data_IF_489233157741
#
_entry.id   IF_489233157741
#
_cell.length_a   1.000
_cell.length_b   1.000
_cell.length_c   1.000
_cell.angle_alpha   90.00
_cell.angle_beta   90.00
_cell.angle_gamma   90.00
#
_symmetry.space_group_name_H-M   'P 1'
#
loop_
_entity.id
_entity.type
_entity.pdbx_description
1 polymer ?
#
# COMPACT_ATOMS: atom_id res chain seq x y z
N UNK A 1 -46.90 8.58 21.88
CA UNK A 1 -46.16 9.98 21.40
C UNK A 1 -44.42 9.66 21.52
N UNK A 2 -44.37 9.48 22.41
CA UNK A 2 -42.77 9.20 23.09
C UNK A 2 -41.75 8.26 22.05
N UNK A 3 -42.34 7.18 22.45
CA UNK A 3 -42.30 5.59 21.65
C UNK A 3 -41.82 5.85 20.51
N UNK A 4 -42.72 6.35 19.65
CA UNK A 4 -42.14 6.64 17.95
C UNK A 4 -41.46 8.08 17.80
N UNK A 5 -40.75 8.74 18.85
CA UNK A 5 -39.77 9.56 19.21
C UNK A 5 -38.69 9.20 19.21
N UNK A 6 -38.69 8.67 19.83
CA UNK A 6 -37.30 7.79 19.77
C UNK A 6 -37.17 6.31 19.03
N UNK A 7 -37.75 5.48 18.44
CA UNK A 7 -37.57 4.99 17.56
C UNK A 7 -37.48 5.68 16.08
N UNK A 8 -38.33 6.97 15.83
CA UNK A 8 -37.53 7.81 14.53
C UNK A 8 -35.83 8.35 15.17
N UNK A 9 -35.86 8.69 16.29
CA UNK A 9 -34.21 9.16 16.71
C UNK A 9 -33.12 8.08 16.40
N UNK A 10 -33.64 7.22 17.21
CA UNK A 10 -32.82 5.39 16.72
C UNK A 10 -32.48 4.87 15.34
N UNK A 11 -33.29 5.50 14.40
CA UNK A 11 -33.14 4.97 13.03
C UNK A 11 -32.41 6.20 12.64
N UNK A 12 -32.83 7.50 12.77
CA UNK A 12 -31.30 8.43 12.42
C UNK A 12 -30.24 8.43 12.54
N UNK A 13 -29.76 7.92 13.82
CA UNK A 13 -28.62 7.88 14.62
C UNK A 13 -27.83 6.34 14.08
N UNK A 14 -29.01 5.41 13.67
CA UNK A 14 -28.30 4.59 12.70
C UNK A 14 -28.21 4.59 11.15
N UNK A 15 -28.46 5.60 10.58
CA UNK A 15 -28.40 5.82 9.45
C UNK A 15 -27.30 6.83 9.12
N UNK A 16 -27.39 8.10 9.94
CA UNK A 16 -25.73 8.33 10.44
C UNK A 16 -24.96 7.71 10.17
N UNK A 17 -24.65 6.59 10.90
CA UNK A 17 -23.91 6.44 11.59
C UNK A 17 -22.87 5.34 10.41
N UNK A 18 -24.44 4.48 9.48
CA UNK A 18 -23.99 3.91 8.50
C UNK A 18 -23.11 4.76 7.67
N UNK A 19 -24.27 6.06 7.37
CA UNK A 19 -23.42 6.63 6.32
C UNK A 19 -21.74 7.05 6.73
N UNK A 20 -21.14 7.10 7.73
CA UNK A 20 -20.21 7.53 8.02
C UNK A 20 -19.17 6.18 8.45
N UNK A 21 -19.53 4.52 7.97
CA UNK A 21 -18.79 3.64 8.05
C UNK A 21 -17.57 3.60 7.09
N UNK A 22 -17.60 4.20 6.07
CA UNK A 22 -16.34 4.49 5.11
C UNK A 22 -16.58 5.57 4.33
N UNK A 23 -15.37 6.38 3.94
CA UNK A 23 -15.43 7.24 3.02
C UNK A 23 -14.31 6.88 2.31
N UNK A 24 -14.14 7.37 0.97
CA UNK A 24 -13.29 7.76 0.15
C UNK A 24 -12.33 9.01 0.61
N UNK A 25 -11.55 9.26 0.63
CA UNK A 25 -9.86 10.27 0.37
C UNK A 25 -8.79 10.41 0.01
N UNK A 26 -7.87 11.30 0.54
CA UNK A 26 -6.69 11.43 -0.18
C UNK A 26 -5.72 12.28 0.94
N UNK A 27 -4.71 10.88 1.28
CA UNK A 27 -3.71 11.05 2.18
C UNK A 27 -2.84 12.65 1.55
N UNK A 28 -3.15 13.84 2.91
CA UNK A 28 -2.87 14.82 3.35
C UNK A 28 -1.44 15.33 3.83
N UNK A 29 -1.19 14.08 4.55
CA UNK A 29 -0.13 14.38 5.72
C UNK A 29 0.23 12.92 6.14
N UNK A 30 1.88 12.50 6.17
CA UNK A 30 1.98 11.43 6.42
C UNK A 30 3.34 11.18 7.76
N UNK A 31 2.90 10.41 8.61
CA UNK A 31 4.00 10.58 9.21
C UNK A 31 4.34 9.06 9.56
N UNK A 32 5.46 8.77 8.80
CA UNK A 32 6.22 7.58 8.86
C UNK A 32 7.02 6.97 10.04
N UNK A 33 7.20 7.66 10.90
CA UNK A 33 7.96 7.18 12.09
C UNK A 33 6.60 6.59 13.02
N UNK A 34 5.67 7.18 12.84
CA UNK A 34 4.65 6.36 13.67
C UNK A 34 3.64 5.63 12.93
N UNK A 35 3.78 5.50 12.05
CA UNK A 35 2.96 4.60 10.67
C UNK A 35 1.54 5.16 10.45
N UNK A 36 1.34 6.48 10.68
CA UNK A 36 0.15 7.18 10.51
C UNK A 36 -0.07 8.21 9.45
N UNK A 37 -1.18 7.92 8.72
CA UNK A 37 -1.39 9.22 7.98
C UNK A 37 -2.64 10.12 8.33
N UNK A 38 -2.79 11.35 7.39
CA UNK A 38 -4.26 12.30 7.51
C UNK A 38 -4.82 12.29 6.32
N UNK A 39 -6.14 11.98 6.66
CA UNK A 39 -6.57 11.59 5.59
C UNK A 39 -7.72 13.19 5.07
N UNK A 40 -7.76 13.61 3.80
CA UNK A 40 -8.64 14.22 3.35
C UNK A 40 -9.87 13.80 2.53
N UNK A 41 -11.56 14.50 3.09
CA UNK A 41 -12.21 13.49 2.08
C UNK A 41 -13.26 14.93 2.18
N UNK A 42 -13.46 15.48 1.08
CA UNK A 42 -14.12 17.34 0.87
C UNK A 42 -13.36 17.97 1.84
N UNK A 43 -14.31 18.41 2.57
CA UNK A 43 -13.51 19.65 3.89
C UNK A 43 -13.56 19.38 5.12
N UNK A 44 -13.44 17.66 5.22
CA UNK A 44 -12.93 17.25 6.31
C UNK A 44 -11.44 16.56 6.41
N UNK A 45 -10.44 17.19 7.44
CA UNK A 45 -9.09 16.31 7.14
C UNK A 45 -9.54 15.41 8.78
N UNK A 46 -9.04 13.91 8.48
CA UNK A 46 -8.96 13.43 9.88
C UNK A 46 -7.80 13.97 11.07
N UNK A 47 -7.93 12.90 11.98
CA UNK A 47 -6.97 12.57 13.27
C UNK A 47 -5.98 11.84 12.42
N UNK A 48 -4.65 11.48 13.11
CA UNK A 48 -4.06 10.46 12.77
C UNK A 48 -4.26 9.16 12.98
N UNK A 49 -4.54 8.62 11.49
CA UNK A 49 -5.29 7.40 11.48
C UNK A 49 -4.13 6.04 10.97
N UNK A 50 -4.24 4.96 11.82
CA UNK A 50 -3.00 3.86 11.40
C UNK A 50 -3.59 3.42 9.49
N UNK A 51 -2.74 3.05 8.63
CA UNK A 51 -2.68 2.86 7.70
C UNK A 51 -2.50 0.91 7.70
N UNK A 52 -3.59 -0.23 6.89
CA UNK A 52 -2.83 -1.19 6.97
C UNK A 52 -1.64 -1.91 6.04
N UNK A 53 -1.62 -2.93 6.63
CA UNK A 53 -0.12 -3.51 5.36
C UNK A 53 -0.91 -4.85 5.46
N UNK A 54 0.02 -5.70 4.45
CA UNK A 54 -0.45 -7.26 4.34
C UNK A 54 0.24 -7.91 5.62
N UNK A 55 0.81 -7.49 6.34
CA UNK A 55 1.37 -8.58 7.82
C UNK A 55 2.00 -7.72 8.59
N UNK A 56 1.69 -7.95 9.79
CA UNK A 56 2.18 -6.94 10.83
C UNK A 56 2.91 -7.46 12.45
N UNK A 57 2.87 -9.06 12.54
CA UNK A 57 3.04 -9.44 13.74
C UNK A 57 4.59 -10.60 13.46
N UNK A 58 4.29 -11.79 13.55
CA UNK A 58 5.84 -12.27 12.92
C UNK A 58 6.49 -11.92 11.70
N UNK A 59 5.86 -12.18 10.63
CA UNK A 59 6.10 -11.84 9.41
C UNK A 59 5.64 -9.99 9.51
N UNK A 60 5.98 -9.02 9.11
CA UNK A 60 5.98 -7.88 8.77
C UNK A 60 6.31 -7.21 7.62
N UNK A 61 5.29 -6.32 6.96
CA UNK A 61 5.46 -5.72 5.62
C UNK A 61 5.32 -4.15 5.65
N UNK A 62 6.50 -3.76 4.72
CA UNK A 62 6.38 -2.50 4.85
C UNK A 62 6.32 -1.34 3.15
N UNK A 63 5.45 -1.17 3.13
CA UNK A 63 4.67 0.01 1.86
C UNK A 63 3.80 1.22 2.16
N UNK A 64 4.29 2.00 2.88
CA UNK A 64 3.35 3.09 3.16
C UNK A 64 1.94 3.75 2.30
N UNK A 65 1.45 4.34 2.40
CA UNK A 65 0.84 5.09 1.65
C UNK A 65 1.48 6.46 1.35
N UNK A 66 1.39 7.53 0.33
CA UNK A 66 1.96 8.77 0.03
C UNK A 66 1.33 9.66 -0.04
N UNK A 67 1.80 10.95 0.15
CA UNK A 67 0.50 12.42 0.32
C UNK A 67 0.39 12.27 -1.26
N UNK A 68 -1.01 12.22 -1.14
CA UNK A 68 -1.60 12.67 -2.45
C UNK A 68 -2.41 11.22 -3.20
N UNK A 69 -2.02 10.04 -2.32
CA UNK A 69 -2.78 8.62 -2.79
C UNK A 69 -3.86 8.69 -2.17
N UNK A 70 -5.48 8.13 -3.57
CA UNK A 70 -6.52 7.53 -2.64
C UNK A 70 -6.83 6.89 -2.36
N UNK A 71 -7.06 6.59 -1.07
CA UNK A 71 -7.26 5.92 -0.30
C UNK A 71 -8.86 6.01 0.02
N UNK A 72 -8.95 4.62 0.59
CA UNK A 72 -10.91 3.94 1.91
C UNK A 72 -10.33 4.28 2.92
N UNK A 73 -11.42 4.68 3.72
CA UNK A 73 -11.35 4.63 4.90
C UNK A 73 -12.70 4.12 5.52
N UNK A 74 -12.02 3.31 6.70
CA UNK A 74 -13.05 2.53 7.46
C UNK A 74 -13.44 3.03 8.71
N UNK A 75 -14.15 3.21 8.96
CA UNK A 75 -15.05 4.06 10.40
C UNK A 75 -15.60 2.83 11.54
N UNK A 76 -15.19 2.50 12.11
CA UNK A 76 -16.13 1.35 13.15
C UNK A 76 -16.49 2.60 13.83
N UNK A 77 -17.68 1.80 13.83
CA UNK A 77 -19.06 2.30 14.68
C UNK A 77 -19.61 3.68 13.66
N UNK A 78 -18.82 4.26 12.81
CA UNK A 78 -19.45 5.56 12.23
C UNK A 78 -18.60 6.23 12.92
N UNK A 79 -17.41 6.27 13.51
CA UNK A 79 -16.67 6.91 13.98
C UNK A 79 -15.25 7.42 13.47
N UNK A 80 -15.15 8.98 12.48
CA UNK A 80 -13.75 8.84 11.70
C UNK A 80 -12.57 8.96 12.82
N UNK A 81 -12.42 9.31 14.19
CA UNK A 81 -11.27 8.99 14.84
C UNK A 81 -10.74 7.83 15.63
N UNK A 82 -11.64 6.53 15.30
CA UNK A 82 -11.13 5.21 14.95
C UNK A 82 -11.19 4.73 14.26
N UNK A 83 -11.26 5.29 13.03
CA UNK A 83 -10.67 5.13 11.64
C UNK A 83 -9.86 4.72 11.18
N UNK A 84 -9.48 3.53 10.30
CA UNK A 84 -8.16 3.13 9.77
C UNK A 84 -8.04 3.56 8.05
N UNK A 85 -6.46 3.34 7.30
CA UNK A 85 -6.94 3.40 6.28
C UNK A 85 -6.55 2.29 5.35
N UNK A 86 -7.44 1.55 4.49
CA UNK A 86 -7.52 0.38 3.60
C UNK A 86 -6.94 0.99 2.32
N UNK A 87 -5.57 0.80 2.22
CA UNK A 87 -5.39 0.30 0.22
C UNK A 87 -5.26 1.66 -0.09
N UNK A 88 -4.96 1.62 -1.37
CA UNK A 88 -5.34 2.69 -2.33
C UNK A 88 -6.26 2.26 -3.65
N UNK A 89 -6.30 3.22 -4.27
CA UNK A 89 -7.25 3.37 -4.97
C UNK A 89 -6.93 3.82 -6.07
N UNK A 90 -6.60 3.00 -7.64
CA UNK A 90 -6.37 3.80 -9.06
C UNK A 90 -7.26 4.98 -9.26
N UNK A 91 -6.70 5.98 -9.83
CA UNK A 91 -7.31 7.33 -10.14
C UNK A 91 -6.74 8.04 -11.57
N UNK A 92 -7.40 8.64 -12.26
CA UNK A 92 -6.89 9.41 -13.21
C UNK A 92 -4.93 9.97 -13.21
N UNK A 93 -5.08 10.34 -12.21
CA UNK A 93 -3.43 10.95 -11.80
C UNK A 93 -2.53 9.76 -11.53
N UNK A 94 -3.19 8.54 -11.03
CA UNK A 94 -2.21 7.43 -10.75
C UNK A 94 -3.26 5.94 -11.46
N UNK A 95 -2.70 5.86 -12.31
CA UNK A 95 -3.75 4.46 -13.59
C UNK A 95 -2.93 3.32 -12.77
N UNK A 96 -3.67 1.96 -13.26
CA UNK A 96 -2.84 0.99 -13.15
C UNK A 96 -1.64 0.89 -14.04
N UNK A 97 -0.74 0.25 -13.57
CA UNK A 97 0.41 -0.39 -14.03
C UNK A 97 0.26 -1.26 -15.18
N UNK A 98 -0.86 -2.09 -15.07
CA UNK A 98 -1.03 -3.34 -16.24
C UNK A 98 -2.78 -3.25 -16.40
N UNK A 99 -2.53 -4.15 -17.66
CA UNK A 99 -4.50 -4.38 -18.42
C UNK A 99 -4.48 -6.18 -18.35
N UNK A 100 -3.20 -6.54 -18.30
CA UNK A 100 -3.94 -8.45 -18.51
C UNK A 100 -3.73 -8.92 -17.25
N UNK A 101 -4.47 -10.01 -17.13
CA UNK A 101 -5.21 -10.73 -15.96
C UNK A 101 -3.90 -11.94 -15.27
N UNK A 102 -2.66 -11.90 -16.85
CA UNK A 102 -1.76 -12.84 -16.58
C UNK A 102 -0.41 -12.44 -15.93
N UNK A 103 -0.73 -10.79 -15.85
CA UNK A 103 0.27 -10.28 -15.29
C UNK A 103 0.00 -9.76 -13.82
N UNK A 104 1.61 -9.92 -12.88
CA UNK A 104 1.42 -9.26 -11.40
C UNK A 104 2.60 -8.19 -11.59
N UNK A 105 2.51 -6.97 -11.07
CA UNK A 105 3.97 -6.57 -11.37
C UNK A 105 3.42 -5.00 -10.19
N UNK A 106 4.37 -4.77 -9.50
CA UNK A 106 5.06 -3.34 -8.34
C UNK A 106 6.04 -2.57 -9.12
N UNK A 107 5.35 -1.51 -9.75
CA UNK A 107 6.14 -0.58 -10.16
C UNK A 107 6.16 0.96 -9.48
N UNK A 108 8.04 1.14 -8.52
CA UNK A 108 8.16 2.23 -7.89
C UNK A 108 8.68 3.45 -9.11
N UNK A 109 8.23 4.36 -7.81
CA UNK A 109 8.42 5.75 -7.85
C UNK A 109 9.28 6.61 -9.30
N UNK A 110 10.88 5.77 -8.56
CA UNK A 110 11.77 6.06 -9.58
C UNK A 110 12.45 5.12 -11.37
N UNK A 111 10.97 4.44 -11.44
CA UNK A 111 10.51 3.69 -12.74
C UNK A 111 11.64 2.00 -12.46
N UNK A 112 11.85 1.62 -11.20
CA UNK A 112 12.29 0.28 -10.72
C UNK A 112 10.80 -0.40 -11.47
N UNK A 113 10.65 -1.28 -11.74
CA UNK A 113 9.72 -2.81 -11.70
C UNK A 113 10.01 -4.13 -11.13
N UNK A 114 9.38 -4.88 -10.70
CA UNK A 114 9.38 -6.62 -10.68
C UNK A 114 7.57 -6.69 -11.39
N UNK A 115 7.91 -7.79 -12.31
CA UNK A 115 6.64 -7.98 -13.19
C UNK A 115 6.72 -9.45 -13.09
N UNK A 116 5.85 -10.99 -13.16
CA UNK A 116 5.75 -11.81 -13.65
C UNK A 116 4.82 -12.08 -14.36
N UNK A 117 5.11 -12.63 -15.57
CA UNK A 117 4.20 -12.98 -16.98
C UNK A 117 3.80 -14.02 -16.92
N UNK A 118 2.59 -14.60 -16.37
CA UNK A 118 2.56 -16.36 -16.24
C UNK A 118 1.81 -17.04 -17.23
N UNK A 119 1.87 -16.38 -18.86
CA UNK A 119 1.25 -16.42 -19.43
C UNK A 119 2.31 -16.70 -20.86
N UNK A 120 3.56 -15.89 -20.43
CA UNK A 120 5.21 -15.68 -20.90
C UNK A 120 6.19 -16.41 -19.74
N UNK A 121 5.65 -16.81 -19.07
CA UNK A 121 6.46 -17.55 -18.48
C UNK A 121 7.46 -16.78 -17.79
N UNK A 122 8.04 -15.75 -17.66
CA UNK A 122 8.65 -14.81 -17.44
C UNK A 122 8.58 -13.97 -16.28
N UNK A 123 9.73 -13.60 -15.84
CA UNK A 123 9.74 -12.79 -14.54
C UNK A 123 10.98 -11.52 -15.02
N UNK A 124 10.62 -10.49 -14.51
CA UNK A 124 11.86 -9.28 -14.53
C UNK A 124 11.43 -8.30 -13.61
N UNK A 125 12.73 -8.35 -12.87
CA UNK A 125 12.79 -7.09 -12.17
C UNK A 125 14.60 -6.18 -12.79
N UNK A 126 13.86 -4.91 -12.49
CA UNK A 126 14.41 -4.17 -13.46
C UNK A 126 14.79 -2.52 -12.26
N UNK A 127 16.35 -2.36 -12.24
CA UNK A 127 16.22 -1.04 -11.37
C UNK A 127 17.27 0.07 -12.76
N UNK A 128 16.63 1.35 -12.15
CA UNK A 128 17.29 1.88 -13.09
C UNK A 128 19.24 2.41 -13.22
N UNK A 129 19.41 2.54 -14.28
CA UNK A 129 21.02 2.72 -14.32
C UNK A 129 21.60 3.21 -13.21
N UNK A 130 21.29 4.04 -12.41
CA UNK A 130 22.20 4.48 -11.32
C UNK A 130 21.80 3.04 -9.76
N UNK A 131 21.43 2.60 -10.18
CA UNK A 131 20.69 1.23 -9.06
C UNK A 131 21.30 0.16 -8.54
N UNK A 132 20.98 -0.96 -7.63
CA UNK A 132 22.19 -2.09 -7.98
C UNK A 132 20.66 -3.09 -7.33
N UNK A 133 20.87 -4.78 -7.88
CA UNK A 133 20.27 -5.86 -7.22
C UNK A 133 21.38 -6.43 -6.59
N UNK A 134 20.82 -6.95 -5.28
CA UNK A 134 21.80 -8.01 -4.28
C UNK A 134 21.16 -8.94 -4.28
N UNK A 135 21.99 -10.36 -4.06
CA UNK A 135 21.01 -11.58 -3.95
C UNK A 135 22.26 -12.06 -2.68
N UNK A 136 21.70 -11.93 -1.25
CA UNK A 136 22.62 -12.84 -0.37
C UNK A 136 22.05 -13.66 0.33
N UNK A 137 23.27 -14.40 1.22
CA UNK A 137 22.81 -15.57 1.65
C UNK A 137 24.55 -15.12 2.70
N UNK A 138 24.07 -15.15 3.92
CA UNK A 138 25.25 -14.54 5.12
C UNK A 138 26.00 -13.74 4.32
N UNK A 139 27.30 -14.33 4.24
CA UNK A 139 28.79 -13.55 3.59
C UNK A 139 28.91 -13.33 1.99
N UNK A 140 27.79 -14.86 1.72
CA UNK A 140 27.52 -15.09 -0.06
C UNK A 140 27.16 -13.73 -1.08
N UNK A 141 27.02 -13.51 -1.92
CA UNK A 141 26.34 -12.39 -2.48
C UNK A 141 26.62 -12.57 -4.35
N UNK A 142 25.44 -12.43 -4.75
CA UNK A 142 25.34 -12.24 -6.14
C UNK A 142 25.01 -10.07 -5.90
N UNK A 143 25.39 -9.20 -6.94
CA UNK A 143 25.50 -8.12 -6.62
C UNK A 143 25.76 -7.51 -8.49
N UNK A 144 24.75 -7.05 -8.72
CA UNK A 144 24.45 -6.60 -10.15
C UNK A 144 24.71 -5.04 -10.24
N UNK A 145 25.28 -4.55 -10.58
CA UNK A 145 24.92 -2.63 -11.07
C UNK A 145 24.92 -2.95 -12.45
N UNK A 146 24.66 -1.06 -13.39
CA UNK A 146 24.40 -0.83 -14.55
C UNK A 146 25.94 -1.44 -15.17
N UNK A 147 27.32 -1.45 -14.99
CA UNK A 147 28.21 -1.53 -15.42
C UNK A 147 29.30 -2.79 -14.85
N UNK A 148 28.72 -3.55 -13.51
CA UNK A 148 29.16 -4.88 -13.47
C UNK A 148 28.11 -5.57 -12.48
N UNK A 149 28.68 -6.70 -12.72
CA UNK A 149 28.33 -8.71 -12.16
C UNK A 149 29.32 -8.81 -11.08
N UNK A 150 29.13 -9.14 -9.81
CA UNK A 150 30.37 -9.68 -8.44
C UNK A 150 29.33 -10.59 -7.91
N UNK A 151 30.26 -12.00 -7.96
CA UNK A 151 29.64 -12.74 -7.31
C UNK A 151 31.09 -13.00 -6.56
N UNK A 152 30.79 -13.29 -4.66
CA UNK A 152 31.21 -13.26 -3.51
C UNK A 152 31.14 -14.63 -3.06
N UNK A 153 31.94 -15.19 -2.72
CA UNK A 153 31.24 -16.52 -1.80
C UNK A 153 32.76 -17.14 -1.69
N UNK A 154 32.81 -17.56 -0.30
CA UNK A 154 34.11 -18.80 0.14
C UNK A 154 34.07 -20.08 -1.30
N UNK A 155 32.81 -19.92 -1.90
CA UNK A 155 33.39 -21.32 -2.77
C UNK A 155 32.27 -20.98 -4.26
N UNK A 156 32.66 -20.99 -5.40
CA UNK A 156 31.78 -20.81 -6.55
C UNK A 156 31.86 -21.64 -7.66
N UNK A 157 30.73 -22.74 -7.48
CA UNK A 157 30.80 -23.97 -8.66
C UNK A 157 29.72 -23.50 -9.43
N UNK A 158 30.58 -23.82 -10.62
CA UNK A 158 29.73 -23.44 -12.22
C UNK A 158 29.83 -24.74 -12.82
N UNK A 159 28.11 -25.34 -12.98
CA UNK A 159 28.29 -26.11 -13.46
C UNK A 159 28.55 -27.60 -13.08
N UNK A 160 28.18 -27.81 -11.87
CA UNK A 160 28.43 -29.05 -10.82
C UNK A 160 27.72 -30.43 -11.30
#
# INVERSE_FOLDING_TARGET
MGERLHLNRDVADIERRLGCMALYGTIAEADYTTARVRVRSGPILSNWLPFLTSRAEGDVTWHPPEVGEQVLVLCPGGELNQGCVLGALYRAAAPAPADRVEVSTTVWKDGAFERYDREGHHYRLEVPAGGSITLAVGDSELLMTADNVTVRATRIDLNP
#
